data_IF_730679599909
#
_entry.id   IF_730679599909
#
_cell.length_a   1.000
_cell.length_b   1.000
_cell.length_c   1.000
_cell.angle_alpha   90.00
_cell.angle_beta   90.00
_cell.angle_gamma   90.00
#
_symmetry.space_group_name_H-M   'P 1'
#
loop_
_entity.id
_entity.type
_entity.pdbx_description
1 polymer ?
#
# COMPACT_ATOMS: atom_id res chain seq x y z
N UNK A 1 5.37 8.04 14.30
CA UNK A 1 5.04 8.92 12.61
C UNK A 1 3.51 8.13 12.82
N UNK A 2 2.63 9.03 12.08
CA UNK A 2 1.21 8.78 11.40
C UNK A 2 0.95 7.40 11.46
N UNK A 3 2.16 6.48 10.60
CA UNK A 3 2.09 5.31 9.97
C UNK A 3 2.07 4.10 10.82
N UNK A 4 3.29 4.47 12.19
CA UNK A 4 3.34 3.39 13.01
C UNK A 4 1.91 3.61 13.94
N UNK A 5 1.30 4.62 14.17
CA UNK A 5 0.22 4.97 15.34
C UNK A 5 -1.07 4.32 14.47
N UNK A 6 -0.79 4.63 13.41
CA UNK A 6 -2.24 3.98 12.44
C UNK A 6 -2.17 2.84 12.44
N UNK A 7 -1.73 2.03 12.28
CA UNK A 7 -1.00 0.40 11.98
C UNK A 7 -1.49 0.33 13.89
N UNK A 8 -0.52 0.53 14.51
CA UNK A 8 -0.88 0.17 16.09
C UNK A 8 -2.52 0.23 16.49
N UNK A 9 -2.99 1.39 16.72
CA UNK A 9 -4.29 1.72 16.75
C UNK A 9 -5.02 0.95 16.04
N UNK A 10 -5.05 0.48 15.07
CA UNK A 10 -6.33 0.45 13.67
C UNK A 10 -6.19 -1.07 13.43
N UNK A 11 -4.75 -1.66 13.08
CA UNK A 11 -4.23 -3.30 12.67
C UNK A 11 -3.99 -4.41 13.80
N UNK A 12 -5.39 -4.88 14.15
CA UNK A 12 -4.94 -6.08 14.50
C UNK A 12 -4.71 -7.31 14.18
N UNK A 13 -3.76 -8.19 14.96
CA UNK A 13 -3.38 -9.46 14.88
C UNK A 13 -2.28 -9.79 13.38
N UNK A 14 -1.80 -8.59 13.10
CA UNK A 14 -0.91 -8.51 12.00
C UNK A 14 0.79 -7.92 12.82
N UNK A 15 1.25 -8.23 13.74
CA UNK A 15 2.38 -7.95 14.06
C UNK A 15 3.57 -7.77 13.17
N UNK A 16 4.30 -8.88 12.34
CA UNK A 16 4.70 -8.62 11.46
C UNK A 16 4.77 -7.86 10.27
N UNK A 17 3.77 -7.59 9.82
CA UNK A 17 3.27 -6.39 8.90
C UNK A 17 3.55 -5.10 9.69
N UNK A 18 3.10 -4.72 11.01
CA UNK A 18 3.84 -3.10 11.61
C UNK A 18 5.05 -2.76 11.38
N UNK A 19 5.94 -4.16 11.72
CA UNK A 19 7.59 -3.83 11.74
C UNK A 19 7.84 -3.93 10.49
N UNK A 20 7.32 -4.37 9.76
CA UNK A 20 8.02 -4.56 8.27
C UNK A 20 8.32 -3.38 7.48
N UNK A 21 6.78 -3.20 7.35
CA UNK A 21 5.84 -1.80 6.82
C UNK A 21 6.53 -0.81 7.13
N UNK A 22 6.72 -0.24 8.46
CA UNK A 22 7.07 0.97 9.06
C UNK A 22 8.66 0.87 8.37
N UNK A 23 9.21 0.04 8.34
CA UNK A 23 10.27 0.17 8.32
C UNK A 23 11.08 0.19 6.75
N UNK A 24 10.30 -0.40 6.18
CA UNK A 24 10.37 -0.41 4.59
C UNK A 24 10.03 0.68 4.26
N UNK A 25 8.65 1.48 4.13
CA UNK A 25 8.27 2.83 4.12
C UNK A 25 8.60 3.98 4.48
N UNK A 26 9.39 4.23 5.88
CA UNK A 26 10.46 5.21 6.36
C UNK A 26 11.53 5.07 5.77
N UNK A 27 12.03 3.97 5.59
CA UNK A 27 13.15 4.03 5.18
C UNK A 27 13.52 4.39 3.62
N UNK A 28 12.59 4.32 2.60
CA UNK A 28 12.91 4.47 1.39
C UNK A 28 11.81 6.15 1.38
N UNK A 29 10.74 6.81 1.91
CA UNK A 29 10.79 8.11 2.28
C UNK A 29 11.84 9.36 2.76
N UNK A 30 12.66 8.23 3.67
CA UNK A 30 13.72 9.32 4.25
C UNK A 30 14.87 9.24 3.54
N UNK A 31 14.70 8.70 2.21
CA UNK A 31 15.95 8.52 1.28
C UNK A 31 16.13 9.16 -0.06
N UNK A 32 16.58 10.48 0.37
CA UNK A 32 16.51 11.23 -1.07
C UNK A 32 17.28 10.52 -2.42
N UNK A 33 18.06 9.83 -2.17
CA UNK A 33 18.85 8.83 -3.49
C UNK A 33 18.41 7.74 -3.90
N UNK A 34 16.97 7.37 -3.31
CA UNK A 34 16.37 6.19 -3.54
C UNK A 34 16.77 5.59 -5.42
N UNK A 35 17.61 4.44 -5.36
CA UNK A 35 18.32 3.97 -6.53
C UNK A 35 16.70 3.23 -7.69
N UNK A 36 16.12 2.55 -6.73
CA UNK A 36 14.80 1.85 -7.16
C UNK A 36 13.40 1.98 -6.08
N UNK A 37 12.52 1.85 -6.99
CA UNK A 37 11.08 2.34 -6.23
C UNK A 37 11.00 1.49 -5.19
N UNK A 38 10.13 1.78 -4.36
CA UNK A 38 9.63 0.81 -3.05
C UNK A 38 8.43 0.00 -3.75
N UNK A 39 8.99 -1.30 -3.43
CA UNK A 39 7.49 -2.43 -4.16
C UNK A 39 7.46 -3.48 -2.82
N UNK A 40 6.43 -3.51 -2.68
CA UNK A 40 5.95 -4.19 -1.56
C UNK A 40 4.52 -5.09 -2.29
N UNK A 41 4.52 -6.72 -1.36
CA UNK A 41 3.63 -7.15 -1.91
C UNK A 41 3.71 -7.85 -0.50
N UNK A 42 2.10 -8.02 -0.86
CA UNK A 42 0.97 -8.82 0.63
C UNK A 42 0.34 -9.78 0.29
N UNK A 43 0.93 -10.53 1.27
CA UNK A 43 -0.38 -12.12 0.70
C UNK A 43 -0.70 -12.53 2.03
N UNK A 44 -1.62 -13.53 2.20
CA UNK A 44 -2.53 -14.25 2.77
C UNK A 44 -3.52 -14.01 2.67
N UNK A 45 -4.88 -14.78 3.24
CA UNK A 45 -5.71 -15.01 3.06
C UNK A 45 -6.97 -13.67 3.11
N UNK A 46 -8.09 -14.05 2.79
CA UNK A 46 -8.90 -12.71 2.31
C UNK A 46 -9.18 -12.38 3.86
N UNK A 47 -9.91 -11.12 3.75
CA UNK A 47 -9.97 -10.49 5.28
C UNK A 47 -9.18 -10.24 6.23
N UNK A 48 -7.95 -10.39 6.08
CA UNK A 48 -6.61 -10.13 7.00
C UNK A 48 -6.19 -9.12 7.14
N UNK A 49 -6.59 -8.04 6.09
CA UNK A 49 -6.41 -6.37 6.01
C UNK A 49 -5.41 -6.19 5.22
N UNK A 50 -5.29 -6.79 4.09
CA UNK A 50 -4.16 -6.44 2.71
C UNK A 50 -4.60 -5.34 2.32
N UNK A 51 -5.68 -4.78 1.94
CA UNK A 51 -5.73 -3.71 1.20
C UNK A 51 -6.31 -2.86 2.23
N UNK A 52 -6.68 -2.88 3.74
CA UNK A 52 -6.81 -1.92 4.47
C UNK A 52 -5.33 -1.63 5.01
N UNK A 53 -4.29 -2.46 5.08
CA UNK A 53 -2.61 -1.62 5.31
C UNK A 53 -2.50 -1.06 3.87
N UNK A 54 -2.54 -1.53 2.99
CA UNK A 54 -2.49 0.01 1.92
C UNK A 54 -2.89 1.28 2.10
N UNK A 55 -4.59 1.05 2.44
CA UNK A 55 -5.32 2.21 2.72
C UNK A 55 -4.44 3.15 3.65
N UNK A 56 -4.03 3.02 5.04
CA UNK A 56 -3.43 3.23 6.24
C UNK A 56 -2.18 3.61 5.60
N UNK A 57 -1.28 2.95 5.01
CA UNK A 57 -0.51 3.25 4.44
C UNK A 57 -0.01 4.71 3.18
N UNK A 58 -1.40 4.99 2.48
CA UNK A 58 -1.71 6.45 1.73
C UNK A 58 -2.07 7.00 2.50
N UNK A 59 -3.02 7.19 3.71
CA UNK A 59 -3.64 8.37 4.57
C UNK A 59 -2.32 8.50 5.59
N UNK A 60 -1.54 7.55 5.47
CA UNK A 60 -0.34 8.27 6.18
C UNK A 60 0.76 9.28 5.47
N UNK A 61 0.91 9.02 4.67
CA UNK A 61 1.69 10.22 3.35
C UNK A 61 0.83 10.65 2.76
N UNK A 62 -0.27 11.10 2.48
CA UNK A 62 -1.32 12.16 1.27
C UNK A 62 -2.16 12.35 2.56
N UNK A 63 -2.89 13.85 2.87
CA UNK A 63 -3.45 14.23 3.83
C UNK A 63 -4.85 13.07 2.81
N UNK A 64 -5.25 13.67 1.75
CA UNK A 64 -6.51 12.64 1.08
C UNK A 64 -6.60 11.50 0.81
N UNK A 65 -5.63 10.73 1.89
CA UNK A 65 -5.50 9.42 0.95
C UNK A 65 -5.95 8.44 -0.15
N UNK A 66 -6.48 7.83 0.30
CA UNK A 66 -7.06 6.96 -1.46
C UNK A 66 -7.29 8.00 -2.55
N UNK A 67 -7.98 9.45 -2.15
CA UNK A 67 -8.35 10.84 -3.08
C UNK A 67 -7.58 11.13 -3.48
N UNK A 68 -6.16 11.17 -2.52
CA UNK A 68 -5.09 12.03 -3.09
C UNK A 68 -5.16 11.76 -4.82
N UNK A 69 -4.41 12.58 -5.22
CA UNK A 69 -4.13 12.71 -7.00
C UNK A 69 -2.93 12.32 -7.38
N UNK A 70 -1.91 11.36 -6.45
CA UNK A 70 -0.59 10.83 -6.41
C UNK A 70 -1.12 9.74 -5.88
N UNK A 71 -2.27 9.00 -5.52
CA UNK A 71 -2.63 7.90 -5.54
C UNK A 71 -3.44 6.76 -5.99
N UNK A 72 -3.27 6.18 -6.91
CA UNK A 72 -3.21 5.47 -7.67
C UNK A 72 -3.83 3.78 -7.58
N UNK A 73 -5.50 2.92 -7.17
CA UNK A 73 -5.75 2.07 -7.13
C UNK A 73 -6.14 0.98 -7.90
N UNK A 74 -5.84 0.22 -8.80
CA UNK A 74 -6.02 -0.69 -9.79
C UNK A 74 -6.91 -1.54 -9.45
N UNK A 75 -7.95 -1.95 -9.52
CA UNK A 75 -8.50 -3.43 -9.34
C UNK A 75 -8.80 -4.62 -10.37
N UNK A 76 -7.71 -5.21 -10.59
CA UNK A 76 -7.78 -6.02 -11.66
C UNK A 76 -9.34 -6.30 -12.55
N UNK A 77 -10.16 -6.72 -12.20
CA UNK A 77 -11.56 -7.70 -12.44
C UNK A 77 -12.59 -6.49 -12.81
N UNK A 78 -12.55 -5.03 -12.54
CA UNK A 78 -12.83 -3.96 -13.30
C UNK A 78 -12.75 -2.92 -14.16
N UNK A 79 -10.64 -2.88 -14.45
CA UNK A 79 -10.51 -2.11 -15.04
C UNK A 79 -9.54 -3.00 -16.41
N UNK A 80 -9.99 -4.34 -15.95
CA UNK A 80 -8.59 -5.18 -16.95
C UNK A 80 -9.70 -6.99 -16.54
N UNK A 81 -11.12 -6.38 -17.49
CA UNK A 81 -11.72 -7.60 -17.00
C UNK A 81 -11.63 -8.48 -17.92
N UNK A 82 -11.07 -8.40 -19.14
CA UNK A 82 -10.98 -9.41 -20.68
C UNK A 82 -9.32 -9.33 -20.77
N UNK A 83 -9.12 -10.68 -20.57
CA UNK A 83 -7.41 -11.53 -20.99
C UNK A 83 -7.53 -10.71 -22.19
N UNK A 84 -7.97 -10.92 -23.19
CA UNK A 84 -7.58 -10.92 -24.57
C UNK A 84 -6.98 -9.46 -24.86
N UNK A 85 -7.72 -8.35 -24.03
CA UNK A 85 -6.78 -7.43 -24.13
C UNK A 85 -5.79 -6.58 -23.62
N UNK A 86 -4.59 -7.70 -22.93
CA UNK A 86 -3.76 -7.33 -22.45
C UNK A 86 -3.10 -6.37 -23.21
N UNK A 87 -3.04 -6.40 -24.53
CA UNK A 87 -2.32 -5.42 -25.20
C UNK A 87 -2.45 -3.84 -25.41
N UNK A 88 -4.18 -3.52 -24.67
CA UNK A 88 -4.50 -2.53 -25.02
C UNK A 88 -4.20 -2.13 -23.53
N UNK A 89 -4.28 -2.48 -22.04
CA UNK A 89 -4.29 -2.06 -20.83
C UNK A 89 -2.62 -1.91 -20.70
N UNK A 90 -1.91 -1.99 -21.02
CA UNK A 90 -0.35 -2.38 -21.10
C UNK A 90 -0.14 -0.74 -20.83
#
# INVERSE_FOLDING_TARGET
>A
SALQENLDKKLFGQHLVKKVVVKAVKGFLNNSNAKKPLALSLHGWTGTGKNFVSKIIAESIYKRGLQSKYVHQFVATLHFPHAQEINTYK
#
